data_IF_965522222698
#
_entry.id   IF_965522222698
#
_cell.length_a   1.000
_cell.length_b   1.000
_cell.length_c   1.000
_cell.angle_alpha   90.00
_cell.angle_beta   90.00
_cell.angle_gamma   90.00
#
_symmetry.space_group_name_H-M   'P 1'
#
loop_
_entity.id
_entity.type
_entity.pdbx_description
1 polymer ?
#
# COMPACT_ATOMS: atom_id res chain seq x y z
N UNK A 1 1.70 9.25 25.43
CA UNK A 1 -0.02 9.30 25.98
C UNK A 1 -0.09 8.54 27.39
N UNK A 2 -1.28 9.65 28.04
CA UNK A 2 -2.15 8.94 29.13
C UNK A 2 -2.15 7.70 29.25
N UNK A 3 -2.25 6.60 30.15
CA UNK A 3 -2.44 5.51 30.41
C UNK A 3 -3.85 5.18 29.98
N UNK A 4 -4.67 6.00 29.85
CA UNK A 4 -6.18 5.89 29.64
C UNK A 4 -6.66 5.97 27.89
N UNK A 5 -5.80 6.64 27.09
CA UNK A 5 -5.59 7.25 25.56
C UNK A 5 -5.30 5.88 25.04
N UNK A 6 -4.06 4.99 25.77
CA UNK A 6 -3.44 4.10 25.03
C UNK A 6 -4.32 3.16 25.05
N UNK A 7 -5.48 2.74 26.04
CA UNK A 7 -6.27 1.79 26.13
C UNK A 7 -7.72 1.39 25.27
N UNK A 8 -7.97 2.94 25.20
CA UNK A 8 -8.65 3.62 24.10
C UNK A 8 -8.71 3.15 22.68
N UNK A 9 -7.37 3.38 22.26
CA UNK A 9 -6.72 2.98 20.74
C UNK A 9 -6.37 1.81 20.73
N UNK A 10 -6.28 0.91 21.68
CA UNK A 10 -5.46 -0.63 21.66
C UNK A 10 -7.29 -1.51 21.21
N UNK A 11 -8.45 -1.28 21.80
CA UNK A 11 -9.64 -1.44 21.64
C UNK A 11 -10.22 -1.14 20.35
N UNK A 12 -9.93 0.51 19.83
CA UNK A 12 -10.35 0.33 18.46
C UNK A 12 -9.99 -0.38 17.34
N UNK A 13 -8.81 -0.78 17.26
CA UNK A 13 -8.00 -1.66 16.76
C UNK A 13 -8.25 -2.66 16.43
N UNK A 14 -8.71 -3.59 18.12
CA UNK A 14 -9.45 -5.01 17.98
C UNK A 14 -11.22 -5.10 17.59
N UNK A 15 -11.52 -3.62 17.64
CA UNK A 15 -13.46 -3.65 17.56
C UNK A 15 -12.81 -3.38 15.96
N UNK A 16 -12.16 -2.63 15.07
CA UNK A 16 -12.03 -2.58 13.82
C UNK A 16 -11.67 -3.92 13.27
N UNK A 17 -10.76 -4.44 13.74
CA UNK A 17 -10.05 -6.00 13.27
C UNK A 17 -10.94 -7.09 13.17
N UNK A 18 -11.97 -6.98 14.15
CA UNK A 18 -13.13 -8.06 14.37
C UNK A 18 -14.30 -7.39 13.34
N UNK A 19 -14.47 -6.60 12.99
CA UNK A 19 -15.46 -5.80 11.96
C UNK A 19 -16.58 -5.07 13.45
N UNK A 20 -16.91 -5.34 14.20
CA UNK A 20 -17.38 -4.92 15.35
C UNK A 20 -17.87 -3.18 14.89
N UNK A 21 -16.95 -2.48 14.31
CA UNK A 21 -17.44 -1.25 14.62
C UNK A 21 -16.79 -0.83 12.86
N UNK A 22 -17.58 0.26 11.97
CA UNK A 22 -17.07 0.38 10.69
C UNK A 22 -15.87 1.90 10.80
N UNK A 23 -15.19 1.46 9.90
CA UNK A 23 -13.88 2.46 9.49
C UNK A 23 -14.29 3.63 9.78
N UNK A 24 -15.48 4.40 9.73
CA UNK A 24 -15.92 5.60 9.36
C UNK A 24 -15.84 6.33 10.80
N UNK A 25 -16.17 5.20 11.81
CA UNK A 25 -16.67 5.35 13.21
C UNK A 25 -15.34 5.59 14.11
N UNK A 26 -14.38 5.71 13.59
CA UNK A 26 -12.96 5.99 14.46
C UNK A 26 -12.48 7.16 13.30
N UNK A 27 -12.85 8.09 12.31
CA UNK A 27 -12.32 8.64 11.64
C UNK A 27 -12.17 10.46 13.01
N UNK A 28 -12.94 10.71 13.89
CA UNK A 28 -12.42 11.06 14.79
C UNK A 28 -11.78 11.30 16.15
N UNK A 29 -12.14 9.92 16.41
CA UNK A 29 -11.36 9.50 17.61
C UNK A 29 -10.09 8.96 17.56
N UNK A 30 -9.30 8.60 16.43
CA UNK A 30 -8.09 7.57 15.75
C UNK A 30 -8.22 7.62 14.22
N UNK A 31 -8.15 9.24 14.06
CA UNK A 31 -7.34 9.76 12.46
C UNK A 31 -6.55 8.55 12.48
N UNK A 32 -5.24 8.53 13.04
CA UNK A 32 -4.63 7.85 12.55
C UNK A 32 -4.42 6.42 11.91
N UNK A 33 -5.31 5.18 13.01
CA UNK A 33 -5.95 4.27 12.24
C UNK A 33 -6.91 3.95 10.99
N UNK A 34 -7.53 5.39 11.22
CA UNK A 34 -8.56 5.64 10.15
C UNK A 34 -7.87 5.67 8.81
N UNK A 35 -6.86 6.69 9.01
CA UNK A 35 -6.22 6.59 7.24
C UNK A 35 -4.98 5.62 7.10
N UNK A 36 -4.35 5.01 8.26
CA UNK A 36 -3.96 3.49 8.14
C UNK A 36 -4.25 2.40 7.70
N UNK A 37 -5.88 2.68 7.66
CA UNK A 37 -7.01 1.69 7.12
C UNK A 37 -7.64 1.80 5.96
N UNK A 38 -7.33 3.32 5.22
CA UNK A 38 -7.92 3.84 4.15
C UNK A 38 -7.51 2.85 2.69
N UNK A 39 -8.49 2.49 1.64
CA UNK A 39 -7.81 1.33 0.66
C UNK A 39 -6.71 2.19 -0.10
N UNK A 40 -5.71 1.42 -0.09
CA UNK A 40 -4.76 1.94 -1.14
C UNK A 40 -5.32 1.85 -2.89
N UNK A 41 -4.95 3.09 -2.86
CA UNK A 41 -5.05 3.53 -4.94
C UNK A 41 -3.57 3.63 -5.39
N UNK A 42 -3.01 2.87 -6.05
CA UNK A 42 -1.57 3.56 -6.30
C UNK A 42 -1.48 3.87 -8.11
N UNK A 43 -2.66 3.64 -8.62
CA UNK A 43 -2.99 3.86 -10.13
C UNK A 43 -2.43 3.12 -10.95
N UNK A 44 -2.10 1.56 -10.46
CA UNK A 44 -1.15 0.36 -11.22
C UNK A 44 -2.29 0.02 -12.68
N UNK A 45 -1.56 -0.58 -13.17
CA UNK A 45 -2.14 -0.87 -14.73
C UNK A 45 -2.93 -2.38 -13.96
N UNK A 46 -3.71 -2.57 -15.17
CA UNK A 46 -4.49 -3.90 -14.57
C UNK A 46 -3.64 -5.29 -14.24
N UNK A 47 -2.74 -5.34 -14.51
CA UNK A 47 -1.39 -6.70 -14.57
C UNK A 47 -1.45 -6.68 -13.14
N UNK A 48 -1.10 -5.20 -12.27
CA UNK A 48 -0.36 -5.08 -11.13
C UNK A 48 -1.83 -4.63 -10.61
N UNK A 49 -2.88 -3.89 -10.20
CA UNK A 49 -3.77 -3.64 -9.68
C UNK A 49 -4.37 -4.62 -8.78
N UNK A 50 -3.93 -5.43 -8.47
CA UNK A 50 -4.19 -6.87 -7.34
C UNK A 50 -3.12 -6.58 -6.18
N UNK A 51 -2.39 -5.55 -6.54
CA UNK A 51 -1.05 -5.09 -5.26
C UNK A 51 -2.06 -4.15 -4.20
N UNK A 52 -2.82 -3.24 -4.98
CA UNK A 52 -3.67 -2.38 -4.08
C UNK A 52 -4.82 -3.52 -3.16
N UNK A 53 -5.49 -4.22 -3.22
CA UNK A 53 -5.94 -5.42 -2.66
C UNK A 53 -5.64 -6.39 -1.81
N UNK A 54 -4.14 -6.52 -2.40
CA UNK A 54 -3.12 -7.44 -1.55
C UNK A 54 -2.53 -6.62 -0.34
N UNK A 55 -2.40 -5.42 0.04
CA UNK A 55 -1.96 -4.56 0.63
C UNK A 55 -3.09 -4.38 1.73
N UNK A 56 -4.39 -3.89 1.25
CA UNK A 56 -6.13 -3.69 2.10
C UNK A 56 -6.21 -5.18 2.47
N UNK A 57 -5.75 -6.28 2.29
CA UNK A 57 -5.94 -7.45 2.92
C UNK A 57 -4.93 -7.83 3.83
N UNK A 58 -3.74 -7.20 3.72
CA UNK A 58 -2.44 -7.42 4.36
C UNK A 58 -2.56 -6.54 5.85
N UNK A 59 -3.08 -5.16 5.68
CA UNK A 59 -3.47 -4.07 7.34
C UNK A 59 -4.42 -5.02 7.67
N UNK A 60 -5.94 -5.92 6.82
CA UNK A 60 -6.28 -6.36 7.47
C UNK A 60 -6.15 -7.33 8.49
N UNK A 61 -5.10 -7.86 7.76
CA UNK A 61 -4.80 -9.17 8.42
C UNK A 61 -3.94 -8.86 9.71
N UNK A 62 -3.56 -7.63 9.33
CA UNK A 62 -2.36 -6.65 10.90
C UNK A 62 -3.49 -6.40 11.99
N UNK A 63 -3.90 -5.43 11.84
CA UNK A 63 -5.46 -5.22 12.75
C UNK A 63 -6.37 -6.13 13.39
N UNK A 64 -6.26 -7.08 12.35
CA UNK A 64 -6.92 -8.60 12.77
C UNK A 64 -6.31 -9.56 13.33
N UNK A 65 -5.55 -9.44 13.39
CA UNK A 65 -4.58 -10.07 14.48
C UNK A 65 -4.19 -11.45 13.65
N UNK A 66 -4.56 -11.85 12.40
CA UNK A 66 -4.89 -12.90 11.70
C UNK A 66 -4.76 -13.03 10.20
N UNK A 67 -4.06 -14.14 9.38
CA UNK A 67 -4.34 -13.75 8.34
C UNK A 67 -5.53 -13.94 7.84
N UNK A 68 -6.30 -13.10 6.57
CA UNK A 68 -7.41 -13.12 6.21
C UNK A 68 -7.21 -14.46 4.99
N UNK A 69 -8.30 -14.78 4.55
CA UNK A 69 -8.59 -15.69 3.38
C UNK A 69 -8.35 -15.24 2.03
N UNK A 70 -8.57 -13.45 1.89
CA UNK A 70 -8.37 -13.03 0.55
C UNK A 70 -6.48 -13.24 0.44
N UNK A 71 -5.79 -12.17 1.65
CA UNK A 71 -4.37 -12.68 1.64
C UNK A 71 -3.94 -13.94 1.06
N UNK A 72 -4.50 -14.88 1.87
CA UNK A 72 -4.07 -16.05 1.54
C UNK A 72 -3.91 -16.53 -0.07
N UNK A 73 -4.90 -16.43 -0.31
CA UNK A 73 -5.51 -16.69 -1.88
C UNK A 73 -4.69 -15.95 -3.17
N UNK A 74 -4.34 -14.71 -2.55
CA UNK A 74 -3.23 -13.59 -3.29
C UNK A 74 -2.27 -14.23 -3.66
N UNK A 75 -1.37 -14.73 -2.32
CA UNK A 75 -0.16 -15.12 -1.74
C UNK A 75 0.58 -16.39 -2.51
N UNK A 76 -0.81 -17.48 -2.33
CA UNK A 76 -0.51 -18.84 -2.93
C UNK A 76 -0.97 -18.57 -4.56
N UNK A 77 -1.40 -17.51 -5.26
CA UNK A 77 -1.29 -17.48 -6.50
C UNK A 77 0.11 -16.75 -6.83
N UNK A 78 0.24 -15.45 -6.46
CA UNK A 78 0.97 -14.66 -6.97
C UNK A 78 2.46 -15.31 -6.65
N UNK A 79 2.83 -16.04 -5.37
CA UNK A 79 3.99 -16.67 -5.21
C UNK A 79 3.89 -17.93 -4.93
N UNK A 80 3.15 -18.69 -5.90
CA UNK A 80 3.45 -19.92 -6.14
C UNK A 80 4.45 -20.61 -6.35
N UNK A 81 5.02 -20.18 -6.98
CA UNK A 81 6.55 -20.35 -7.68
C UNK A 81 7.70 -19.44 -7.93
N UNK A 82 8.72 -19.57 -7.85
CA UNK A 82 9.74 -18.82 -7.91
C UNK A 82 9.14 -18.37 -9.93
N UNK A 83 8.92 -18.47 -10.39
CA UNK A 83 8.42 -18.29 -12.04
C UNK A 83 7.15 -17.10 -11.46
N UNK A 84 6.09 -17.72 -10.66
CA UNK A 84 4.86 -16.74 -10.25
C UNK A 84 5.52 -15.15 -9.81
N UNK A 85 6.42 -15.52 -8.28
CA UNK A 85 7.03 -14.52 -8.30
C UNK A 85 8.05 -13.38 -9.16
N UNK A 86 8.79 -14.12 -10.19
CA UNK A 86 9.71 -13.18 -10.83
C UNK A 86 8.53 -12.62 -12.22
N UNK A 87 7.38 -13.33 -12.14
CA UNK A 87 6.30 -12.34 -13.38
C UNK A 87 6.06 -11.00 -13.23
N UNK A 88 5.75 -11.71 -11.56
CA UNK A 88 5.09 -9.91 -11.10
C UNK A 88 5.97 -8.63 -10.10
N UNK A 89 7.46 -9.39 -9.95
CA UNK A 89 8.05 -8.37 -9.48
C UNK A 89 9.17 -8.06 -10.79
N UNK A 90 9.10 -8.58 -11.54
CA UNK A 90 9.85 -8.03 -12.76
C UNK A 90 8.97 -6.94 -13.42
N UNK A 91 7.76 -6.67 -13.21
CA UNK A 91 7.15 -5.46 -13.74
C UNK A 91 7.49 -4.22 -13.08
N UNK A 92 8.00 -4.09 -11.70
CA UNK A 92 8.30 -3.22 -10.96
C UNK A 92 10.01 -2.96 -11.64
N UNK A 93 10.42 -1.49 -10.99
CA UNK A 93 11.59 -1.30 -11.03
C UNK A 93 12.33 -0.65 -9.82
N UNK A 94 13.40 -1.09 -9.40
CA UNK A 94 13.83 -1.03 -8.33
C UNK A 94 14.13 0.05 -7.83
N UNK A 95 14.02 0.77 -6.32
CA UNK A 95 14.45 2.11 -5.73
C UNK A 95 15.27 2.95 -6.63
N UNK A 96 16.41 2.27 -6.68
CA UNK A 96 18.04 2.85 -7.64
C UNK A 96 17.53 2.68 -9.24
N UNK A 97 16.77 2.49 -9.71
CA UNK A 97 16.56 3.12 -10.95
C UNK A 97 15.43 3.63 -11.08
N UNK A 98 14.45 3.87 -10.54
CA UNK A 98 13.28 5.03 -10.29
C UNK A 98 14.24 6.34 -10.01
N UNK A 99 15.17 6.51 -9.01
CA UNK A 99 15.24 7.63 -8.65
C UNK A 99 16.77 7.83 -9.59
N UNK A 100 17.64 7.31 -10.71
CA UNK A 100 18.78 7.27 -11.21
C UNK A 100 18.93 8.28 -12.02
N UNK A 101 19.30 9.63 -11.94
CA UNK A 101 19.31 10.72 -12.57
C UNK A 101 18.41 11.94 -12.16
N UNK A 102 17.89 11.59 -10.81
CA UNK A 102 16.96 12.67 -10.82
C UNK A 102 17.42 13.57 -9.84
N UNK A 103 18.66 14.47 -10.65
CA UNK A 103 19.04 15.52 -10.04
C UNK A 103 17.96 16.68 -9.39
N UNK A 104 16.43 16.64 -9.97
CA UNK A 104 15.76 17.06 -9.21
C UNK A 104 15.62 17.20 -7.55
N UNK A 105 15.82 16.08 -7.41
CA UNK A 105 15.53 15.48 -5.87
C UNK A 105 16.88 16.27 -5.15
N UNK A 106 16.63 17.36 -4.21
CA UNK A 106 17.36 17.58 -3.23
C UNK A 106 17.96 17.50 -2.13
N UNK A 107 17.51 16.27 -1.39
CA UNK A 107 17.23 15.46 -0.29
C UNK A 107 16.62 14.32 -0.03
N UNK A 108 17.19 13.06 0.06
CA UNK A 108 16.75 11.81 0.50
C UNK A 108 16.64 11.55 1.98
N UNK A 109 15.16 10.71 2.60
CA UNK A 109 15.29 10.72 3.88
C UNK A 109 14.89 8.83 3.86
N UNK A 110 15.63 8.43 4.49
CA UNK A 110 15.14 7.03 4.90
C UNK A 110 14.59 6.39 6.18
N UNK A 111 13.03 5.54 5.83
CA UNK A 111 12.97 5.36 6.84
C UNK A 111 12.72 3.64 6.62
N UNK A 112 14.04 3.38 7.79
CA UNK A 112 14.24 1.50 7.48
C UNK A 112 13.34 0.84 7.96
N UNK A 113 12.57 -0.60 6.77
CA UNK A 113 11.41 -1.44 6.99
C UNK A 113 10.73 -0.43 6.47
N UNK A 114 10.17 0.59 5.90
CA UNK A 114 9.02 1.31 5.64
C UNK A 114 8.36 0.70 4.25
N UNK A 115 7.16 -0.04 4.66
CA UNK A 115 6.28 -0.88 3.39
C UNK A 115 5.30 -0.27 2.81
N UNK A 116 5.00 -0.29 1.88
CA UNK A 116 3.75 0.20 0.80
C UNK A 116 2.41 0.22 1.66
N UNK A 117 2.32 -0.34 2.39
CA UNK A 117 1.65 -0.48 3.25
C UNK A 117 1.17 0.81 4.40
N UNK A 118 1.81 1.62 4.72
CA UNK A 118 2.11 2.85 5.25
C UNK A 118 1.56 4.26 4.01
N UNK A 119 1.65 4.10 2.81
CA UNK A 119 1.29 4.96 1.97
C UNK A 119 -0.07 5.89 1.99
N UNK A 120 -1.32 5.27 2.29
CA UNK A 120 -2.57 6.15 3.01
C UNK A 120 -1.94 6.78 3.93
N UNK A 121 -1.63 6.16 4.78
CA UNK A 121 -1.32 7.29 6.40
C UNK A 121 -0.16 8.48 6.50
N UNK A 122 0.79 7.95 5.39
CA UNK A 122 1.99 9.32 5.37
C UNK A 122 1.20 9.74 4.39
N UNK A 123 0.38 9.74 3.29
CA UNK A 123 0.32 10.63 2.39
C UNK A 123 -0.99 11.60 3.36
N UNK A 124 -1.98 11.15 4.04
CA UNK A 124 -2.59 11.90 5.41
C UNK A 124 -1.34 12.64 5.96
N UNK A 125 -0.42 12.32 6.65
CA UNK A 125 0.49 13.12 7.15
C UNK A 125 0.66 14.66 6.62
N UNK A 126 1.51 14.35 5.78
CA UNK A 126 2.05 15.36 4.52
C UNK A 126 1.03 16.26 4.18
N UNK A 127 -0.50 15.36 3.77
CA UNK A 127 -1.36 16.44 3.44
C UNK A 127 -2.12 17.62 4.39
N UNK A 128 -1.84 16.98 5.78
CA UNK A 128 -2.07 18.39 7.04
C UNK A 128 -1.20 19.35 6.42
N UNK A 129 0.11 19.42 6.03
CA UNK A 129 1.40 20.43 6.22
C UNK A 129 1.03 21.33 4.65
N UNK A 130 -0.16 20.63 3.96
CA UNK A 130 -0.65 21.68 2.46
C UNK A 130 -1.04 22.91 2.82
N UNK A 131 -1.22 23.87 4.62
CA UNK A 131 -1.38 25.08 5.05
C UNK A 131 -0.04 25.81 4.84
N UNK A 132 1.01 24.84 5.17
CA UNK A 132 2.79 25.45 5.15
C UNK A 132 3.43 25.05 4.05
N UNK A 133 2.73 25.09 2.65
CA UNK A 133 3.02 24.76 1.09
C UNK A 133 3.85 23.99 1.04
N UNK A 134 3.31 22.72 1.71
CA UNK A 134 4.34 21.46 1.43
C UNK A 134 3.16 20.67 0.87
N UNK A 135 3.63 19.77 -0.35
CA UNK A 135 2.81 19.19 -1.31
C UNK A 135 3.49 18.18 -1.91
N UNK A 136 2.86 16.94 -1.36
CA UNK A 136 2.88 15.55 -2.03
C UNK A 136 2.54 15.66 -3.34
N UNK A 137 3.41 15.13 -4.35
CA UNK A 137 3.43 15.64 -5.87
C UNK A 137 3.73 13.92 -6.43
N UNK A 138 4.59 13.07 -5.88
CA UNK A 138 4.44 12.08 -7.24
C UNK A 138 4.84 10.58 -5.65
N UNK A 139 3.77 9.51 -5.93
CA UNK A 139 4.46 8.55 -5.01
C UNK A 139 4.58 7.19 -6.80
N UNK A 140 6.00 6.87 -5.99
CA UNK A 140 6.31 5.60 -6.96
C UNK A 140 6.47 4.60 -5.95
N UNK A 141 6.40 3.30 -6.81
CA UNK A 141 6.64 1.77 -6.24
C UNK A 141 7.73 1.19 -6.47
N UNK A 142 8.64 1.34 -5.80
CA UNK A 142 9.59 0.45 -5.98
C UNK A 142 10.13 -0.82 -5.62
N UNK A 143 10.88 -1.68 -6.31
CA UNK A 143 11.49 -3.41 -5.41
C UNK A 143 12.59 -2.92 -4.64
N UNK A 144 13.00 -3.56 -3.40
CA UNK A 144 14.17 -3.84 -2.71
C UNK A 144 14.74 -5.45 -3.47
N UNK A 145 15.77 -5.27 -3.27
CA UNK A 145 16.35 -6.39 -4.10
C UNK A 145 16.39 -7.30 -2.52
N UNK A 146 16.36 -9.04 -3.35
CA UNK A 146 16.86 -10.25 -2.62
C UNK A 146 17.68 -10.41 -1.92
N UNK A 147 18.51 -11.46 -0.78
CA UNK A 147 17.68 -10.79 0.28
C UNK A 147 16.94 -9.26 0.43
N UNK A 148 15.71 -9.45 1.16
CA UNK A 148 14.96 -8.17 1.44
C UNK A 148 15.57 -7.20 2.30
N UNK A 149 17.09 -7.11 3.29
CA UNK A 149 17.58 -6.80 4.32
C UNK A 149 17.96 -5.60 4.00
N UNK A 150 18.33 -4.84 4.92
CA UNK A 150 19.73 -3.52 5.46
C UNK A 150 20.71 -3.68 4.23
N UNK A 151 21.45 -4.54 4.91
CA UNK A 151 22.91 -4.89 4.48
C UNK A 151 23.24 -4.98 2.66
N UNK A 152 21.96 -5.31 2.16
CA UNK A 152 21.78 -5.56 0.77
C UNK A 152 20.98 -4.39 0.34
N UNK A 153 19.99 -3.66 0.90
CA UNK A 153 19.78 -2.78 0.14
C UNK A 153 19.92 -1.16 0.46
N UNK A 154 20.30 -0.61 1.61
CA UNK A 154 21.34 0.23 1.71
C UNK A 154 22.29 0.91 1.32
N UNK A 155 23.14 -0.23 0.74
CA UNK A 155 24.64 0.34 -0.47
C UNK A 155 23.36 0.33 -0.69
N UNK A 156 22.58 0.36 -2.07
CA UNK A 156 22.27 1.04 -2.97
C UNK A 156 21.31 2.51 -2.79
N UNK A 157 20.63 2.43 -1.79
CA UNK A 157 20.01 3.65 -1.66
C UNK A 157 21.54 4.76 -0.81
N UNK A 158 22.58 4.45 -0.96
CA UNK A 158 23.82 5.36 -0.77
C UNK A 158 24.78 5.43 -1.77
N UNK A 159 24.58 4.53 -2.82
CA UNK A 159 25.24 4.65 -4.28
C UNK A 159 24.02 5.59 -4.80
N UNK A 160 23.32 5.85 -4.56
CA UNK A 160 22.43 6.94 -5.49
C UNK A 160 22.19 8.31 -4.76
N UNK A 161 22.41 8.33 -3.54
CA UNK A 161 22.21 9.68 -3.06
C UNK A 161 23.37 9.85 -1.57
N UNK A 162 25.07 9.18 -1.88
CA UNK A 162 25.55 9.56 -0.83
C UNK A 162 25.89 10.75 0.10
N UNK A 163 25.94 11.94 0.07
CA UNK A 163 25.46 13.10 0.33
C UNK A 163 24.59 13.85 1.24
N UNK A 164 23.71 13.16 0.84
CA UNK A 164 21.89 13.62 0.86
C UNK A 164 21.09 12.69 1.38
N UNK A 165 21.43 11.34 1.45
CA UNK A 165 20.70 9.82 2.46
C UNK A 165 20.79 10.65 3.69
N UNK A 166 19.54 10.99 4.73
CA UNK A 166 19.82 11.04 5.89
C UNK A 166 18.65 9.93 6.55
N UNK A 167 19.35 9.04 7.34
CA UNK A 167 18.02 7.96 8.42
C UNK A 167 17.35 9.13 8.96
N UNK A 168 15.64 8.76 9.05
CA UNK A 168 15.17 9.61 9.87
C UNK A 168 14.22 8.68 10.68
N UNK A 169 14.18 7.40 10.36
CA UNK A 169 13.03 6.45 11.28
C UNK A 169 13.75 4.95 11.35
N UNK A 170 13.43 4.37 12.14
CA UNK A 170 13.71 2.64 12.44
C UNK A 170 12.58 2.33 12.22
N UNK A 171 11.82 1.64 11.68
CA UNK A 171 10.44 0.48 11.89
C UNK A 171 10.99 -1.18 12.10
N UNK A 172 12.44 -1.27 11.49
CA UNK A 172 13.41 -2.26 11.79
C UNK A 172 13.89 -2.84 13.01
N UNK A 173 14.46 -1.94 13.46
CA UNK A 173 14.86 -2.50 14.66
C UNK A 173 13.53 -2.38 16.03
N UNK A 174 12.22 -2.00 16.13
CA UNK A 174 11.23 -1.81 16.26
C UNK A 174 10.33 -3.13 16.12
N UNK A 175 10.91 -3.36 15.24
CA UNK A 175 10.14 -4.98 14.94
C UNK A 175 10.65 -6.35 15.18
N UNK A 176 11.94 -6.38 15.40
CA UNK A 176 12.82 -7.61 15.60
C UNK A 176 12.72 -7.81 16.79
N UNK A 177 12.17 -6.81 17.99
CA UNK A 177 11.70 -7.59 19.54
C UNK A 177 10.07 -7.84 19.43
N UNK A 178 9.73 -9.17 19.60
CA UNK A 178 8.51 -9.46 20.18
C UNK A 178 7.34 -8.34 20.82
N UNK A 179 6.45 -7.99 20.53
CA UNK A 179 5.46 -7.21 20.59
C UNK A 179 4.09 -7.66 21.35
N UNK A 180 3.19 -7.27 22.16
CA UNK A 180 2.11 -7.97 22.35
C UNK A 180 0.92 -7.10 21.63
N UNK A 181 0.09 -7.63 20.64
CA UNK A 181 -1.02 -7.06 20.04
C UNK A 181 -2.17 -6.35 20.92
N UNK A 182 -2.56 -5.37 20.49
CA UNK A 182 -2.26 -4.44 19.02
C UNK A 182 -0.97 -3.57 19.50
N UNK A 183 0.11 -3.38 20.49
CA UNK A 183 0.48 -1.97 21.11
C UNK A 183 1.46 -1.85 19.61
N UNK A 184 2.16 -2.45 19.13
CA UNK A 184 2.99 -2.99 17.80
C UNK A 184 2.35 -1.98 17.08
N UNK A 185 1.05 -1.91 16.10
CA UNK A 185 -0.06 -1.18 15.80
C UNK A 185 0.45 0.18 16.06
N UNK A 186 0.22 0.64 17.08
CA UNK A 186 -0.03 1.80 17.79
C UNK A 186 1.61 2.34 17.86
N UNK A 187 2.31 2.13 18.07
CA UNK A 187 3.75 2.21 18.27
C UNK A 187 4.40 2.22 17.33
N UNK A 188 4.38 1.34 16.31
CA UNK A 188 4.49 1.91 14.98
C UNK A 188 4.12 2.87 14.32
N UNK A 189 2.84 3.39 14.44
CA UNK A 189 2.20 4.60 13.60
C UNK A 189 2.92 5.82 14.40
N UNK A 190 3.23 6.10 15.27
CA UNK A 190 3.59 6.93 16.31
C UNK A 190 4.73 7.05 15.29
N UNK A 191 5.99 6.07 15.57
CA UNK A 191 7.13 6.29 14.94
C UNK A 191 6.81 6.60 13.64
N UNK A 192 6.26 6.56 12.94
CA UNK A 192 6.12 6.70 11.07
C UNK A 192 6.09 8.30 11.21
N UNK A 193 4.52 8.71 12.02
CA UNK A 193 4.01 10.07 12.00
C UNK A 193 5.63 10.85 12.55
N UNK A 194 6.36 10.23 13.91
CA UNK A 194 7.36 11.48 14.00
C UNK A 194 8.43 11.05 13.26
N UNK A 195 8.47 10.65 12.52
CA UNK A 195 9.84 10.67 11.26
C UNK A 195 9.36 11.04 10.15
N UNK A 196 8.34 11.56 9.67
CA UNK A 196 7.61 12.58 8.36
C UNK A 196 7.79 14.05 9.18
N UNK A 197 6.89 13.88 10.32
CA UNK A 197 7.06 15.18 10.87
C UNK A 197 8.22 16.01 11.25
N UNK A 198 9.28 15.15 11.85
CA UNK A 198 10.53 15.84 12.28
C UNK A 198 11.12 16.74 10.86
N UNK A 199 11.12 16.21 9.60
CA UNK A 199 11.19 16.41 8.44
C UNK A 199 10.24 17.94 7.95
N UNK A 200 9.35 17.12 8.18
CA UNK A 200 8.21 18.89 7.82
C UNK A 200 8.18 19.96 8.78
N UNK A 201 8.87 19.48 9.86
CA UNK A 201 8.35 20.34 10.93
C UNK A 201 9.74 21.54 10.37
N UNK A 202 10.95 21.21 9.93
CA UNK A 202 12.18 21.71 9.38
C UNK A 202 12.10 22.19 8.02
N UNK A 203 11.06 21.49 6.95
CA UNK A 203 10.91 22.03 5.38
C UNK A 203 10.91 23.30 5.16
N UNK A 204 12.50 23.67 4.50
CA UNK A 204 12.60 24.90 3.55
C UNK A 204 12.74 24.87 2.15
N UNK A 205 11.62 24.49 1.56
CA UNK A 205 11.44 24.20 0.50
C UNK A 205 11.99 23.93 -0.75
N UNK A 206 12.95 22.75 -0.05
CA UNK A 206 13.86 21.36 -1.31
C UNK A 206 13.11 20.58 -1.51
N UNK A 207 13.00 20.21 -2.78
CA UNK A 207 12.22 18.95 -3.06
C UNK A 207 13.20 17.59 -2.32
N UNK A 208 12.06 17.28 -1.65
CA UNK A 208 12.49 16.15 -0.84
C UNK A 208 12.00 14.68 -1.16
N UNK A 209 12.84 13.59 -1.09
CA UNK A 209 12.50 11.77 -1.46
C UNK A 209 12.56 11.21 0.00
N UNK A 210 11.18 10.84 0.66
CA UNK A 210 11.06 9.47 1.40
C UNK A 210 11.44 7.96 0.85
N UNK A 211 12.33 7.65 1.23
CA UNK A 211 12.56 6.59 0.81
C UNK A 211 12.46 5.15 1.77
N UNK A 212 13.07 3.82 1.39
CA UNK A 212 12.75 2.54 2.13
C UNK A 212 13.69 1.63 1.33
N UNK A 213 14.53 0.98 2.19
CA UNK A 213 15.50 -0.08 1.64
C UNK A 213 14.62 -1.51 1.67
N UNK A 214 13.49 -1.64 2.75
CA UNK A 214 12.90 -3.32 2.42
C UNK A 214 11.47 -2.40 3.09
N UNK A 215 10.78 -3.83 3.00
CA UNK A 215 9.66 -3.41 3.84
C UNK A 215 9.03 -4.26 5.06
N UNK A 216 8.14 -4.79 6.18
CA UNK A 216 8.03 -5.56 7.17
C UNK A 216 6.76 -6.34 6.72
N UNK A 217 7.28 -8.01 7.40
CA UNK A 217 6.14 -8.54 7.13
C UNK A 217 5.99 -9.21 8.83
N UNK A 218 4.49 -8.69 9.40
CA UNK A 218 4.58 -9.24 10.75
C UNK A 218 3.53 -10.28 10.31
N UNK A 219 3.18 -10.82 9.30
CA UNK A 219 2.29 -12.28 8.93
C UNK A 219 3.02 -13.52 9.00
N UNK A 220 4.54 -13.52 9.10
CA UNK A 220 5.12 -13.66 8.87
C UNK A 220 5.02 -15.11 10.48
N UNK A 221 5.05 -14.65 11.73
CA UNK A 221 4.50 -15.08 12.54
C UNK A 221 3.21 -16.17 12.54
N UNK A 222 2.48 -15.94 11.43
CA UNK A 222 1.46 -16.86 11.47
C UNK A 222 1.91 -18.25 10.19
N UNK A 223 2.79 -18.37 9.58
CA UNK A 223 3.60 -19.00 8.82
C UNK A 223 4.19 -20.12 9.64
N UNK A 224 4.18 -21.42 9.03
CA UNK A 224 5.28 -22.52 9.32
C UNK A 224 6.56 -22.47 9.93
N UNK A 225 7.37 -23.18 9.82
CA UNK A 225 8.29 -23.52 10.24
C UNK A 225 8.85 -24.56 9.51
N UNK A 226 9.66 -24.32 8.33
CA UNK A 226 10.12 -25.73 7.69
C UNK A 226 11.10 -26.32 8.21
N UNK A 227 11.91 -25.47 9.17
CA UNK A 227 13.46 -26.36 9.85
C UNK A 227 14.47 -27.06 8.93
N UNK A 228 14.99 -26.08 7.92
CA UNK A 228 15.45 -26.73 7.01
C UNK A 228 16.82 -26.97 7.07
N UNK A 229 17.34 -28.19 7.03
CA UNK A 229 18.29 -28.81 7.00
C UNK A 229 19.97 -28.09 6.16
N UNK A 230 21.16 -27.49 6.91
CA UNK A 230 22.12 -27.22 6.23
C UNK A 230 22.23 -26.26 5.44
N UNK A 231 21.12 -24.95 6.45
CA UNK A 231 21.24 -23.19 6.22
C UNK A 231 21.56 -22.94 7.56
N UNK A 232 21.66 -21.17 7.15
CA UNK A 232 22.08 -20.48 8.38
C UNK A 232 20.97 -19.76 8.24
N UNK A 233 19.81 -19.62 8.95
CA UNK A 233 18.59 -19.06 8.87
C UNK A 233 18.78 -17.17 10.06
N UNK A 234 18.44 -16.75 8.54
CA UNK A 234 18.60 -14.83 9.76
C UNK A 234 17.44 -14.12 9.43
N UNK A 235 17.15 -13.06 9.80
CA UNK A 235 15.92 -12.67 10.20
C UNK A 235 14.52 -13.13 9.99
N UNK A 236 14.35 -13.75 11.47
CA UNK A 236 13.50 -14.64 11.67
C UNK A 236 13.47 -15.91 10.81
N UNK A 237 14.48 -16.39 9.95
CA UNK A 237 14.49 -17.45 9.13
C UNK A 237 13.15 -16.91 7.76
N UNK A 238 13.38 -15.46 7.32
CA UNK A 238 12.61 -15.06 6.00
C UNK A 238 14.01 -15.64 4.62
N UNK A 239 14.95 -15.21 5.66
CA UNK A 239 16.31 -15.67 4.33
C UNK A 239 17.26 -16.54 5.29
N UNK A 240 18.03 -17.03 4.50
CA UNK A 240 18.96 -17.91 4.97
C UNK A 240 20.58 -18.32 4.33
N UNK A 241 21.39 -18.06 4.28
CA UNK A 241 23.09 -18.44 3.79
C UNK A 241 22.99 -19.75 3.87
N UNK A 242 23.27 -20.39 2.51
CA UNK A 242 23.84 -22.10 2.28
C UNK A 242 25.08 -22.81 1.46
N UNK A 243 25.25 -23.64 1.70
CA UNK A 243 26.34 -23.79 0.99
C UNK A 243 26.12 -24.13 -0.80
N UNK A 244 26.63 -23.68 -1.58
CA UNK A 244 26.23 -23.84 -3.22
C UNK A 244 26.25 -25.61 -2.92
N UNK A 245 24.57 -25.38 -3.68
CA UNK A 245 24.28 -26.70 -4.13
C UNK A 245 23.72 -28.07 -3.54
N UNK A 246 23.80 -27.18 -2.28
CA UNK A 246 23.46 -28.13 -1.19
C UNK A 246 21.56 -28.30 -0.84
N UNK A 247 20.84 -27.44 -1.25
CA UNK A 247 19.63 -27.04 -0.96
C UNK A 247 19.12 -27.23 -2.72
N UNK A 248 18.39 -28.19 -2.58
CA UNK A 248 17.14 -28.12 -3.69
C UNK A 248 16.32 -27.41 -4.16
N UNK A 249 16.26 -27.17 -5.36
CA UNK A 249 15.16 -26.32 -5.80
C UNK A 249 13.88 -26.59 -5.49
N UNK A 250 12.87 -25.41 -4.79
CA UNK A 250 11.70 -25.44 -4.16
C UNK A 250 10.74 -24.87 -4.65
N UNK A 251 9.89 -24.75 -4.78
CA UNK A 251 8.59 -23.74 -5.01
C UNK A 251 8.43 -23.08 -3.40
N UNK A 252 8.87 -22.83 -2.41
CA UNK A 252 8.67 -22.68 -1.23
C UNK A 252 9.67 -21.65 -0.98
N UNK A 253 10.76 -21.17 -1.83
CA UNK A 253 11.44 -20.23 -1.39
C UNK A 253 12.73 -20.22 -3.02
N UNK A 254 13.07 -18.66 -2.89
CA UNK A 254 13.51 -18.71 -3.84
C UNK A 254 15.62 -18.58 -3.94
N UNK A 255 16.19 -19.09 -4.85
CA UNK A 255 17.85 -18.86 -4.54
C UNK A 255 18.58 -17.89 -5.23
N UNK A 256 18.70 -16.93 -4.12
CA UNK A 256 19.63 -15.98 -5.13
C UNK A 256 21.55 -15.82 -4.88
N UNK A 257 22.01 -14.71 -5.12
CA UNK A 257 23.03 -14.63 -4.93
C UNK A 257 24.27 -15.79 -5.25
N UNK A 258 24.07 -16.46 -6.52
CA UNK A 258 24.93 -17.40 -6.83
C UNK A 258 24.37 -18.71 -6.15
N UNK A 259 23.32 -19.43 -5.71
CA UNK A 259 23.03 -20.41 -4.95
C UNK A 259 23.67 -20.28 -3.33
N UNK A 260 24.20 -19.20 -2.90
CA UNK A 260 24.46 -19.01 -1.77
C UNK A 260 23.26 -18.49 -0.41
N UNK A 261 22.20 -17.71 -1.13
CA UNK A 261 20.97 -17.08 -0.17
C UNK A 261 19.96 -18.04 -0.66
N UNK A 262 19.09 -18.38 -0.28
CA UNK A 262 17.66 -18.63 -0.10
C UNK A 262 16.85 -17.52 0.61
N UNK A 263 15.81 -17.01 0.11
CA UNK A 263 15.03 -16.37 0.55
C UNK A 263 13.32 -17.35 0.47
N UNK A 264 12.64 -16.70 1.47
CA UNK A 264 11.30 -17.35 1.45
C UNK A 264 10.33 -17.15 1.18
N UNK A 265 9.40 -17.39 -0.20
CA UNK A 265 8.28 -16.74 -1.17
C UNK A 265 6.93 -16.51 -0.10
N UNK A 266 6.73 -17.35 1.07
CA UNK A 266 5.18 -16.90 1.55
C UNK A 266 5.90 -16.62 2.97
N UNK A 267 5.18 -16.60 3.62
CA UNK A 267 5.17 -16.35 5.27
C UNK A 267 5.52 -17.15 6.23
N UNK A 268 5.82 -18.55 5.39
CA UNK A 268 7.16 -19.44 6.43
C UNK A 268 8.61 -19.10 6.39
N UNK A 269 8.52 -19.93 7.59
CA UNK A 269 10.14 -19.08 7.93
C UNK A 269 11.15 -20.43 7.72
N UNK A 270 12.26 -20.57 6.75
CA UNK A 270 12.83 -21.67 6.42
C UNK A 270 13.42 -22.47 7.72
N UNK A 271 13.16 -21.98 8.74
CA UNK A 271 13.89 -22.28 10.43
C UNK A 271 12.87 -22.80 11.07
N UNK A 272 12.80 -22.53 12.19
CA UNK A 272 11.67 -22.09 13.47
C UNK A 272 10.84 -21.31 12.99
N UNK A 273 9.52 -21.00 13.78
CA UNK A 273 8.42 -20.60 13.34
C UNK A 273 8.81 -19.04 14.18
N UNK A 274 8.63 -17.54 13.48
CA UNK A 274 8.56 -16.78 13.80
C UNK A 274 7.86 -16.24 15.13
N UNK A 275 8.53 -15.76 16.22
CA UNK A 275 7.99 -15.69 17.16
C UNK A 275 6.70 -14.49 17.18
N UNK A 276 6.31 -15.00 17.76
CA UNK A 276 4.35 -13.96 17.49
C UNK A 276 4.82 -12.60 18.17
N UNK A 277 4.47 -11.96 17.65
CA UNK A 277 4.54 -10.16 17.56
C UNK A 277 5.73 -9.38 16.82
N UNK A 278 6.29 -10.46 16.54
CA UNK A 278 8.02 -10.19 15.88
C UNK A 278 7.61 -10.06 14.08
N UNK A 279 7.81 -8.58 13.63
CA UNK A 279 8.30 -8.28 12.59
C UNK A 279 9.45 -9.53 11.89
N UNK A 280 9.43 -9.65 10.68
CA UNK A 280 10.31 -10.33 10.06
C UNK A 280 10.49 -9.43 8.31
N UNK A 281 12.04 -9.58 8.01
CA UNK A 281 11.94 -9.25 6.71
C UNK A 281 13.28 -10.16 5.84
N UNK A 282 13.61 -10.33 4.75
CA UNK A 282 14.80 -11.22 3.78
C UNK A 282 14.09 -11.74 3.02
N UNK A 283 12.57 -12.03 2.98
CA UNK A 283 12.17 -13.15 2.18
C UNK A 283 11.52 -12.21 0.70
N UNK A 284 10.34 -12.64 0.33
CA UNK A 284 10.58 -12.27 -1.21
C UNK A 284 8.33 -11.94 -1.38
N UNK A 285 7.79 -11.82 -0.17
CA UNK A 285 6.63 -11.66 0.40
C UNK A 285 6.29 -10.04 -0.19
N UNK A 286 4.96 -9.57 -1.31
CA UNK A 286 4.57 -8.19 -1.44
C UNK A 286 5.28 -7.81 -0.28
N UNK A 287 4.82 -7.65 0.87
CA UNK A 287 5.31 -6.17 1.52
C UNK A 287 6.60 -6.59 2.31
N UNK A 288 7.30 -7.02 1.38
CA UNK A 288 8.94 -7.25 2.34
C UNK A 288 9.75 -6.64 0.94
N UNK A 289 9.11 -6.88 -0.57
CA UNK A 289 9.81 -6.69 -1.11
C UNK A 289 9.31 -4.92 -1.97
N UNK A 290 8.22 -5.03 -1.95
CA UNK A 290 7.33 -3.89 -2.47
C UNK A 290 7.54 -2.24 -0.87
N UNK A 291 8.13 -1.05 -1.58
CA UNK A 291 8.24 -0.18 -1.10
C UNK A 291 8.40 0.97 -1.58
N UNK A 292 7.99 2.07 -0.99
CA UNK A 292 7.63 3.28 -1.08
C UNK A 292 8.49 4.45 -1.58
N UNK A 293 8.25 5.20 -3.13
CA UNK A 293 9.23 6.85 -3.09
C UNK A 293 8.15 7.47 -2.65
N UNK A 294 8.32 8.56 -1.78
CA UNK A 294 7.37 9.88 -2.05
C UNK A 294 7.69 10.96 -2.06
N UNK A 295 7.81 12.28 -3.00
CA UNK A 295 8.33 12.99 -3.51
C UNK A 295 7.53 14.28 -2.79
N UNK A 296 8.04 15.16 -2.35
CA UNK A 296 7.02 16.50 -1.75
C UNK A 296 8.06 17.65 -1.99
N UNK A 297 7.19 18.56 -2.30
CA UNK A 297 8.07 20.06 -2.47
C UNK A 297 7.43 21.10 -2.08
N UNK A 298 7.77 22.19 -2.42
CA UNK A 298 6.66 23.68 -2.14
C UNK A 298 5.31 23.91 -3.49
N UNK A 299 5.99 23.09 -4.49
CA UNK A 299 5.30 23.53 -5.72
C UNK A 299 4.69 22.74 -5.95
N UNK A 300 2.82 23.13 -5.79
CA UNK A 300 1.81 22.44 -5.94
C UNK A 300 1.81 22.16 -7.52
N UNK A 301 1.99 20.70 -7.96
CA UNK A 301 1.57 20.58 -9.09
C UNK A 301 0.41 21.33 -9.65
N UNK A 302 0.81 22.00 -11.14
CA UNK A 302 -0.49 22.58 -11.95
C UNK A 302 -0.96 21.16 -12.58
N UNK A 303 -2.34 20.97 -11.98
CA UNK A 303 -2.69 19.37 -12.44
C UNK A 303 -3.51 20.29 -13.82
N UNK A 304 -3.80 20.13 -14.96
CA UNK A 304 -4.61 20.06 -16.18
C UNK A 304 -5.28 18.97 -16.36
N UNK A 305 -6.40 18.66 -15.71
CA UNK A 305 -7.57 17.47 -16.20
C UNK A 305 -8.02 17.80 -17.62
N UNK A 306 -8.20 16.31 -18.35
CA UNK A 306 -9.23 16.38 -19.12
C UNK A 306 -10.13 15.56 -19.07
N UNK A 307 -11.79 15.66 -18.87
CA UNK A 307 -12.36 14.66 -17.86
C UNK A 307 -13.48 14.87 -18.87
N UNK A 308 -13.85 13.46 -19.46
CA UNK A 308 -14.92 12.89 -20.29
C UNK A 308 -15.38 12.08 -19.31
N UNK A 309 -17.19 12.68 -19.11
CA UNK A 309 -18.00 11.20 -18.87
C UNK A 309 -18.10 9.95 -20.17
N UNK A 310 -17.92 8.89 -20.02
CA UNK A 310 -18.09 8.11 -21.18
C UNK A 310 -19.35 7.29 -21.09
N UNK A 311 -20.14 7.31 -19.54
CA UNK A 311 -21.36 6.65 -20.02
C UNK A 311 -22.31 7.72 -18.90
N UNK A 312 -23.39 8.21 -19.62
CA UNK A 312 -24.60 8.95 -18.75
C UNK A 312 -25.67 8.22 -18.74
N UNK A 313 -25.88 6.94 -18.84
CA UNK A 313 -27.04 6.09 -18.72
C UNK A 313 -26.21 5.07 -17.97
N UNK A 314 -27.28 4.62 -16.63
CA UNK A 314 -26.74 3.70 -15.50
C UNK A 314 -28.08 3.21 -15.66
N UNK A 315 -28.11 1.41 -14.81
CA UNK A 315 -28.89 0.37 -14.99
C UNK A 315 -28.76 0.32 -13.34
N UNK A 316 -30.07 -0.76 -12.58
CA UNK A 316 -29.37 -1.36 -11.67
C UNK A 316 -28.24 -2.46 -11.27
N UNK A 317 -28.49 -2.99 -12.76
CA UNK A 317 -27.36 -3.94 -12.81
C UNK A 317 -25.83 -3.61 -13.15
N UNK A 318 -25.82 -2.42 -14.03
CA UNK A 318 -24.89 -1.79 -13.87
C UNK A 318 -24.72 0.09 -13.64
N UNK A 319 -24.57 -0.30 -12.01
CA UNK A 319 -24.66 1.07 -11.72
C UNK A 319 -23.47 1.68 -11.35
N UNK A 320 -22.44 1.66 -12.44
CA UNK A 320 -21.33 2.72 -12.03
C UNK A 320 -21.13 3.17 -13.17
N UNK A 321 -20.56 4.42 -13.07
CA UNK A 321 -19.76 5.50 -13.53
C UNK A 321 -18.78 5.35 -14.43
N UNK A 322 -18.40 5.58 -15.54
CA UNK A 322 -17.17 5.54 -16.07
C UNK A 322 -16.58 7.24 -16.41
N UNK A 323 -15.14 7.44 -16.51
CA UNK A 323 -15.01 8.75 -16.72
C UNK A 323 -13.38 8.27 -17.96
N UNK A 324 -13.19 8.98 -18.64
CA UNK A 324 -11.69 9.42 -19.27
C UNK A 324 -11.21 10.61 -18.65
N UNK A 325 -10.01 10.13 -17.73
CA UNK A 325 -9.57 10.86 -17.07
C UNK A 325 -7.87 11.42 -17.63
N UNK A 326 -7.21 12.13 -18.27
CA UNK A 326 -6.13 12.46 -18.59
C UNK A 326 -5.50 13.40 -17.86
N UNK A 327 -4.25 13.47 -17.39
CA UNK A 327 -3.41 14.05 -16.46
C UNK A 327 -3.22 14.03 -15.32
N UNK A 328 -4.36 12.93 -14.63
CA UNK A 328 -4.21 12.18 -13.34
C UNK A 328 -2.28 11.89 -13.11
N UNK A 329 -1.71 12.19 -11.97
CA UNK A 329 -0.72 12.28 -10.91
C UNK A 329 -1.24 10.86 -10.42
N UNK A 330 0.11 9.79 -9.40
CA UNK A 330 0.56 9.08 -8.81
C UNK A 330 -0.33 9.75 -7.30
N UNK A 331 -0.55 10.75 -6.79
CA UNK A 331 -1.22 11.71 -6.16
C UNK A 331 -2.49 12.01 -5.99
N UNK A 332 -3.19 11.59 -6.84
CA UNK A 332 -4.51 11.97 -7.78
C UNK A 332 -5.17 10.91 -6.95
N UNK A 333 -6.43 11.11 -6.38
CA UNK A 333 -7.42 10.30 -5.89
C UNK A 333 -8.76 10.82 -6.30
N UNK A 334 -8.95 10.11 -7.85
CA UNK A 334 -10.64 10.20 -8.24
C UNK A 334 -11.55 9.92 -7.47
N UNK A 335 -12.88 10.44 -7.47
CA UNK A 335 -13.91 10.35 -6.51
C UNK A 335 -15.19 10.67 -7.45
N UNK A 336 -16.46 10.36 -6.89
CA UNK A 336 -17.60 10.43 -7.84
C UNK A 336 -18.17 10.82 -6.44
N UNK A 337 -18.70 12.15 -6.06
CA UNK A 337 -19.95 12.31 -4.89
C UNK A 337 -21.76 12.18 -6.05
N UNK A 338 -22.34 11.19 -5.44
CA UNK A 338 -23.67 10.88 -5.15
C UNK A 338 -24.61 10.75 -4.21
N UNK A 339 -25.83 11.58 -4.23
CA UNK A 339 -26.09 11.63 -3.14
C UNK A 339 -25.64 11.80 -1.79
N UNK A 340 -24.64 12.82 -1.50
CA UNK A 340 -23.72 12.95 -0.71
C UNK A 340 -22.94 11.67 -0.08
N UNK A 341 -22.54 10.41 -0.64
CA UNK A 341 -22.14 9.53 -0.91
C UNK A 341 -21.20 9.68 -1.86
N UNK A 342 -19.70 9.35 -1.27
CA UNK A 342 -18.35 8.93 -1.91
C UNK A 342 -18.09 7.95 -2.63
N UNK A 343 -18.10 7.73 -3.79
CA UNK A 343 -17.84 6.70 -4.43
C UNK A 343 -16.09 6.80 -4.98
N UNK A 344 -15.45 5.41 -4.41
CA UNK A 344 -13.71 5.68 -5.15
C UNK A 344 -13.93 5.81 -6.72
N UNK A 345 -12.94 5.84 -7.88
CA UNK A 345 -12.91 5.69 -9.36
C UNK A 345 -11.82 4.77 -9.18
N UNK A 346 -11.89 3.80 -10.21
CA UNK A 346 -10.52 2.65 -10.28
C UNK A 346 -10.24 2.77 -11.37
N UNK A 347 -8.67 3.04 -11.69
CA UNK A 347 -8.55 2.34 -13.12
C UNK A 347 -8.83 1.42 -13.54
N UNK A 348 -9.66 1.04 -15.04
CA UNK A 348 -10.05 0.19 -15.65
C UNK A 348 -9.08 -0.64 -17.15
N UNK A 349 -8.67 0.51 -17.74
CA UNK A 349 -7.70 0.70 -18.87
C UNK A 349 -7.28 2.45 -18.71
N UNK A 350 -6.78 1.96 -19.72
CA UNK A 350 -5.26 3.28 -20.59
C UNK A 350 -6.78 4.40 -20.09
N UNK A 351 -6.39 5.68 -19.17
CA UNK A 351 -7.28 7.19 -19.23
C UNK A 351 -8.36 6.74 -18.64
N UNK A 352 -9.14 5.67 -18.33
CA UNK A 352 -10.43 5.24 -18.36
C UNK A 352 -10.47 4.85 -16.42
N UNK A 353 -12.05 5.26 -16.34
CA UNK A 353 -11.54 5.33 -14.73
C UNK A 353 -12.87 4.37 -14.24
N UNK A 354 -13.36 3.38 -13.34
CA UNK A 354 -14.75 3.17 -13.14
C UNK A 354 -15.01 3.56 -11.43
N UNK A 355 -16.66 3.73 -11.64
CA UNK A 355 -16.82 3.93 -9.87
C UNK A 355 -16.56 2.52 -9.00
N UNK A 356 -16.83 2.61 -7.92
CA UNK A 356 -17.55 1.78 -6.87
C UNK A 356 -19.00 1.81 -7.42
N UNK A 357 -19.91 0.61 -6.92
CA UNK A 357 -21.34 0.85 -7.40
C UNK A 357 -22.02 1.43 -6.78
N UNK A 358 -23.08 2.18 -7.22
CA UNK A 358 -23.78 3.28 -6.98
C UNK A 358 -24.78 3.13 -6.31
N UNK A 359 -25.32 3.62 -5.58
CA UNK A 359 -26.90 3.58 -4.75
C UNK A 359 -27.74 4.15 -5.36
N UNK A 360 -28.38 3.55 -6.45
CA UNK A 360 -29.20 4.23 -7.35
C UNK A 360 -30.45 4.78 -6.90
N UNK A 361 -30.97 5.66 -6.61
CA UNK A 361 -32.42 5.62 -6.15
C UNK A 361 -33.33 6.86 -7.19
N UNK A 362 -32.90 7.78 -7.81
CA UNK A 362 -33.37 8.85 -8.83
C UNK A 362 -33.78 8.39 -10.05
N UNK A 363 -34.52 9.05 -10.94
CA UNK A 363 -34.67 8.49 -12.45
C UNK A 363 -33.66 9.50 -13.06
N UNK A 364 -33.19 10.79 -12.97
CA UNK A 364 -32.46 11.40 -13.07
C UNK A 364 -31.46 11.82 -11.84
N UNK A 365 -29.80 11.63 -12.10
CA UNK A 365 -29.06 12.20 -11.20
C UNK A 365 -27.93 12.93 -11.87
N UNK A 366 -27.74 13.79 -10.49
CA UNK A 366 -26.81 14.82 -11.03
C UNK A 366 -25.14 14.24 -9.73
N UNK A 367 -24.26 13.70 -10.45
CA UNK A 367 -22.67 13.57 -10.05
C UNK A 367 -21.80 14.48 -9.98
N UNK A 368 -20.78 14.26 -9.20
CA UNK A 368 -19.76 15.51 -9.27
C UNK A 368 -19.04 14.70 -9.12
N UNK A 369 -18.12 14.78 -10.04
CA UNK A 369 -16.37 14.01 -10.02
C UNK A 369 -15.72 14.98 -9.01
N UNK A 370 -14.55 14.43 -8.31
CA UNK A 370 -13.96 15.15 -7.74
C UNK A 370 -12.18 14.60 -7.61
N UNK A 371 -11.31 15.27 -8.30
CA UNK A 371 -9.98 15.27 -7.81
C UNK A 371 -9.44 16.65 -7.22
N UNK A 372 -8.87 15.93 -6.18
CA UNK A 372 -8.40 17.15 -5.01
C UNK A 372 -9.53 18.26 -4.88
N UNK A 373 -8.66 19.38 -5.66
CA UNK A 373 -9.43 20.32 -5.71
C UNK A 373 -10.35 20.82 -7.13
N UNK A 374 -9.91 20.11 -8.20
CA UNK A 374 -10.58 20.13 -9.16
C UNK A 374 -12.08 19.37 -9.06
N UNK A 375 -13.41 20.13 -9.34
CA UNK A 375 -14.72 19.23 -9.60
C UNK A 375 -15.12 19.70 -10.75
N UNK A 376 -16.04 18.60 -11.19
CA UNK A 376 -17.10 18.82 -12.66
C UNK A 376 -18.11 17.97 -11.90
N UNK A 377 -19.60 18.81 -12.49
CA UNK A 377 -20.67 18.04 -12.42
C UNK A 377 -21.12 17.70 -13.45
N UNK A 378 -21.79 16.47 -14.00
CA UNK A 378 -22.43 15.86 -14.73
C UNK A 378 -23.70 15.03 -14.26
N UNK A 379 -24.63 15.20 -15.52
CA UNK A 379 -26.05 14.65 -15.15
C UNK A 379 -26.18 13.27 -15.92
N UNK A 380 -26.80 11.98 -15.09
CA UNK A 380 -27.10 10.95 -15.55
C UNK A 380 -28.61 9.99 -15.69
N UNK A 381 -28.67 9.58 -16.69
CA UNK A 381 -30.00 9.01 -16.91
C UNK A 381 -30.02 7.57 -16.11
N UNK A 382 -31.09 7.27 -15.26
CA UNK A 382 -31.04 6.00 -14.36
C UNK A 382 -32.61 5.37 -15.18
N UNK A 383 -31.82 4.15 -15.79
CA UNK A 383 -32.85 3.30 -16.02
C UNK A 383 -33.19 2.22 -15.16
N UNK A 384 -34.68 2.51 -14.20
CA UNK A 384 -35.01 1.71 -12.89
C UNK A 384 -36.06 0.98 -13.76
N UNK A 385 -35.51 -0.07 -14.04
CA UNK A 385 -36.49 -1.33 -14.19
C UNK A 385 -36.92 -1.94 -15.55
N UNK A 386 -36.95 -3.00 -16.34
CA UNK A 386 -37.44 -3.40 -17.66
C UNK A 386 -39.50 -2.45 -17.58
N UNK A 387 -39.33 -1.71 -18.83
CA UNK A 387 -40.73 -0.93 -18.84
C UNK A 387 -40.87 -2.60 -19.32
N UNK A 388 -42.88 -2.64 -18.54
CA UNK A 388 -43.39 -3.52 -18.99
C UNK A 388 -44.27 -3.05 -20.50
N UNK A 389 -43.39 -2.86 -21.35
CA UNK A 389 -44.73 -2.60 -22.43
C UNK A 389 -44.77 -3.77 -22.81
N UNK A 390 -46.29 -3.74 -23.02
CA UNK A 390 -46.93 -4.36 -24.10
C UNK A 390 -46.69 -6.01 -24.28
N UNK A 391 -47.22 -6.92 -23.25
CA UNK A 391 -47.40 -8.50 -23.34
C UNK A 391 -48.65 -8.36 -23.48
N UNK A 392 -49.70 -7.05 -23.75
CA UNK A 392 -51.19 -7.66 -23.90
C UNK A 392 -51.59 -6.88 -25.26
N UNK A 393 -50.86 -6.50 -26.02
CA UNK A 393 -51.37 -5.90 -27.67
C UNK A 393 -52.76 -6.90 -28.20
N UNK A 394 -53.45 -6.38 -27.99
CA UNK A 394 -54.61 -7.27 -28.70
C UNK A 394 -54.75 -8.45 -29.24
N UNK A 395 -55.96 -9.41 -28.57
CA UNK A 395 -56.96 -10.35 -29.10
C UNK A 395 -58.46 -9.73 -28.98
#
# INVERSE_FOLDING_TARGET
MSRGLGDVYKRQIEWLGQQKIERESIKELFPELYYYTAPLNLGLDEENIWINTYFDAYRQSKISNSITAQLSQIIKKKNASVSSFELWVNSFKTVKTLLYGRTDIDVFYWIDGLGIDWIPFITHVIEQRKVDGVYLNEIHIGTAQLPTTTSINKSKLEELAFDTLHKIGDIDAYAHTAKCFPNYIVEEMVKVKEAIESVLAQYNGKKIAFVSDHGISYLAQYGAGLNLAGIHAEHAGRCASTEKGKISLDDQYIVVDDGKTICSLNHDSLSSKTPKGQGAHGGATPEEVLVPILIVSSQKNATCYSVHLLNDELTAMSPMVRYSIKGLTSVDHPKVIYNKVEYQLHKVADDTYESDRLNLVDSVASITLVIGEYSKSDSLIIKTGVKEDDLFGDL
#
